data_IF_327363714971
#
_entry.id   IF_327363714971
#
_cell.length_a   1.000
_cell.length_b   1.000
_cell.length_c   1.000
_cell.angle_alpha   90.00
_cell.angle_beta   90.00
_cell.angle_gamma   90.00
#
_symmetry.space_group_name_H-M   'P 1'
#
loop_
_entity.id
_entity.type
_entity.pdbx_description
1 polymer ?
#
# COMPACT_ATOMS: atom_id res chain seq x y z
N UNK A 1 -13.36 -0.40 -4.31
CA UNK A 1 -14.05 -0.28 -3.39
C UNK A 1 -12.92 0.53 -2.84
N UNK A 2 -11.45 0.11 -2.15
CA UNK A 2 -10.42 0.29 -1.57
C UNK A 2 -10.28 1.48 -2.02
N UNK A 3 -9.83 1.88 -3.27
CA UNK A 3 -9.37 2.82 -3.70
C UNK A 3 -9.91 4.14 -3.21
N UNK A 4 -11.81 4.04 -3.76
CA UNK A 4 -12.37 5.53 -3.37
C UNK A 4 -12.77 5.42 -1.81
N UNK A 5 -12.67 4.56 -0.54
CA UNK A 5 -12.23 4.60 0.81
C UNK A 5 -10.94 5.60 0.95
N UNK A 6 -9.96 5.24 0.43
CA UNK A 6 -8.81 5.74 0.81
C UNK A 6 -8.95 7.71 0.23
N UNK A 7 -9.48 8.07 -0.91
CA UNK A 7 -9.95 9.78 -1.24
C UNK A 7 -11.14 10.08 0.06
N UNK A 8 -11.50 9.14 0.63
CA UNK A 8 -12.81 9.60 1.58
C UNK A 8 -11.98 9.53 2.80
N UNK A 9 -10.91 8.80 3.04
CA UNK A 9 -9.78 8.83 4.41
C UNK A 9 -9.18 10.08 4.63
N UNK A 10 -9.10 10.42 3.26
CA UNK A 10 -7.71 11.52 3.03
C UNK A 10 -8.74 12.56 3.11
N UNK A 11 -9.95 13.36 2.01
CA UNK A 11 -11.27 13.97 2.47
C UNK A 11 -11.50 14.54 4.20
N UNK A 12 -11.85 13.41 5.07
CA UNK A 12 -11.74 13.52 6.39
C UNK A 12 -11.04 13.73 7.27
N UNK A 13 -9.79 13.37 7.04
CA UNK A 13 -8.46 14.16 7.56
C UNK A 13 -7.72 15.04 7.51
N UNK A 14 -8.42 16.10 5.95
CA UNK A 14 -7.07 16.77 5.58
C UNK A 14 -8.60 18.11 5.45
N UNK A 15 -10.10 17.39 4.61
CA UNK A 15 -10.63 18.26 4.76
C UNK A 15 -12.12 18.03 5.60
N UNK A 16 -12.01 18.25 6.51
CA UNK A 16 -13.24 17.78 7.55
C UNK A 16 -14.65 18.21 7.21
N UNK A 17 -14.48 19.78 6.82
CA UNK A 17 -15.40 20.44 6.22
C UNK A 17 -16.15 19.81 5.08
N UNK A 18 -15.85 19.15 4.12
CA UNK A 18 -16.60 18.45 3.47
C UNK A 18 -17.35 17.24 3.59
N UNK A 19 -18.75 17.96 2.99
CA UNK A 19 -19.71 16.35 3.15
C UNK A 19 -19.08 15.65 2.28
N UNK A 20 -18.97 14.37 2.68
CA UNK A 20 -19.21 13.17 1.94
C UNK A 20 -20.03 12.53 1.39
N UNK A 21 -21.27 12.73 1.63
CA UNK A 21 -22.54 11.89 1.40
C UNK A 21 -23.03 12.81 -0.01
N UNK A 22 -22.43 14.10 0.04
CA UNK A 22 -22.59 15.27 -1.66
C UNK A 22 -21.40 15.11 -2.30
N UNK A 23 -20.83 14.39 -1.75
CA UNK A 23 -19.54 13.85 -2.97
C UNK A 23 -20.23 12.57 -3.75
N UNK A 24 -20.74 11.26 -2.23
CA UNK A 24 -21.27 10.23 -3.05
C UNK A 24 -22.61 10.28 -3.87
N UNK A 25 -23.40 11.47 -3.19
CA UNK A 25 -24.75 11.36 -4.34
C UNK A 25 -24.14 11.94 -5.81
N UNK A 26 -23.14 12.95 -5.98
CA UNK A 26 -22.81 13.73 -7.18
C UNK A 26 -22.36 12.57 -8.28
N UNK A 27 -21.28 11.55 -7.28
CA UNK A 27 -21.07 10.33 -8.54
C UNK A 27 -21.99 9.68 -8.89
N UNK A 28 -23.11 9.28 -8.19
CA UNK A 28 -24.32 8.36 -8.29
C UNK A 28 -23.81 7.02 -7.58
N UNK A 29 -23.40 7.21 -6.43
CA UNK A 29 -22.95 5.88 -5.46
C UNK A 29 -24.05 5.98 -4.52
N UNK A 30 -24.37 5.08 -3.95
CA UNK A 30 -25.73 5.42 -3.08
C UNK A 30 -23.69 4.44 -1.85
N UNK A 31 -24.64 4.94 -0.19
CA UNK A 31 -24.35 4.35 0.61
C UNK A 31 -24.41 2.92 0.71
N UNK A 32 -24.81 2.30 0.26
CA UNK A 32 -25.21 0.59 0.24
C UNK A 32 -24.22 0.08 -0.67
N UNK A 33 -23.89 1.04 -1.94
CA UNK A 33 -22.74 0.22 -2.96
C UNK A 33 -21.23 0.89 -2.28
N UNK A 34 -21.01 1.82 -1.69
CA UNK A 34 -20.00 2.43 -1.07
C UNK A 34 -19.48 1.57 -0.03
N UNK A 35 -20.55 0.60 0.75
CA UNK A 35 -20.29 -0.09 1.82
C UNK A 35 -19.93 -1.65 1.29
N UNK A 36 -20.31 -1.84 0.40
CA UNK A 36 -20.17 -3.24 0.14
C UNK A 36 -18.29 -3.34 -0.84
N UNK A 37 -17.84 -4.66 -0.25
CA UNK A 37 -16.41 -5.11 -0.56
C UNK A 37 -16.82 -5.16 -1.96
N UNK A 38 -17.36 -5.96 -2.40
CA UNK A 38 -17.86 -6.87 -3.73
C UNK A 38 -18.00 -5.37 -4.74
N UNK A 39 -18.53 -4.55 -4.44
CA UNK A 39 -19.01 -3.04 -5.79
C UNK A 39 -18.19 -3.09 -6.99
N UNK A 40 -18.20 -2.84 -7.61
CA UNK A 40 -17.55 -2.49 -8.81
C UNK A 40 -18.69 -0.70 -9.28
N UNK A 41 -17.58 -0.10 -9.27
CA UNK A 41 -18.21 1.29 -9.84
C UNK A 41 -17.63 1.19 -11.15
N UNK A 42 -18.97 1.90 -12.24
CA UNK A 42 -18.48 2.12 -13.89
C UNK A 42 -16.93 3.14 -13.70
N UNK A 43 -17.20 3.33 -14.95
CA UNK A 43 -15.66 4.56 -15.20
C UNK A 43 -16.67 5.92 -14.84
N UNK A 44 -17.37 6.05 -15.36
CA UNK A 44 -18.38 7.32 -15.67
C UNK A 44 -18.91 7.70 -13.27
N UNK A 45 -19.09 6.80 -12.81
CA UNK A 45 -19.35 7.09 -11.46
C UNK A 45 -17.87 7.59 -11.17
N UNK A 46 -16.73 6.86 -11.37
CA UNK A 46 -15.62 7.07 -10.70
C UNK A 46 -14.75 8.72 -11.41
N UNK A 47 -15.20 8.78 -13.06
CA UNK A 47 -15.09 10.47 -13.25
C UNK A 47 -15.60 11.34 -12.22
N UNK A 48 -16.83 10.88 -12.20
CA UNK A 48 -17.46 12.30 -11.43
C UNK A 48 -17.33 11.91 -10.04
N UNK A 49 -16.65 10.63 -9.12
CA UNK A 49 -16.32 10.86 -8.52
C UNK A 49 -14.92 12.06 -7.73
N UNK A 50 -14.47 11.48 -8.81
CA UNK A 50 -12.82 12.62 -9.05
C UNK A 50 -13.20 13.90 -9.26
N UNK A 51 -13.97 14.11 -9.93
CA UNK A 51 -14.32 15.51 -10.41
C UNK A 51 -15.00 16.19 -9.29
N UNK A 52 -15.40 15.97 -8.42
CA UNK A 52 -16.54 16.16 -7.60
C UNK A 52 -15.01 16.90 -6.38
N UNK A 53 -14.56 15.94 -6.00
CA UNK A 53 -13.38 15.64 -4.75
C UNK A 53 -12.30 16.59 -5.35
N UNK A 54 -12.25 17.48 -6.27
CA UNK A 54 -11.25 18.20 -6.84
C UNK A 54 -11.90 18.67 -6.40
N UNK A 55 -13.20 19.61 -7.04
CA UNK A 55 -13.64 20.36 -6.66
C UNK A 55 -13.92 21.03 -5.35
N UNK A 56 -14.47 20.08 -4.56
CA UNK A 56 -14.71 20.15 -2.72
C UNK A 56 -13.41 20.46 -2.12
N UNK A 57 -12.18 20.08 -2.63
CA UNK A 57 -11.20 19.93 -2.09
C UNK A 57 -10.72 21.09 -2.31
N UNK A 58 -10.64 21.79 -3.44
CA UNK A 58 -9.61 22.60 -4.15
C UNK A 58 -8.31 21.72 -4.49
N UNK A 59 -8.08 20.35 -4.43
CA UNK A 59 -6.61 20.00 -4.22
C UNK A 59 -6.59 18.99 -5.81
N UNK A 60 -6.11 19.30 -6.77
CA UNK A 60 -5.82 18.46 -7.83
C UNK A 60 -4.84 17.39 -7.68
N UNK A 61 -4.01 17.44 -7.21
CA UNK A 61 -3.32 16.17 -6.33
C UNK A 61 -3.86 15.01 -5.77
N UNK A 62 -5.52 15.37 -5.29
CA UNK A 62 -6.19 14.35 -4.47
C UNK A 62 -5.75 13.01 -5.00
N UNK A 63 -5.85 12.71 -6.18
CA UNK A 63 -5.83 11.39 -6.90
C UNK A 63 -4.26 10.39 -6.46
N UNK A 64 -2.94 11.34 -6.28
CA UNK A 64 -1.50 10.77 -5.93
C UNK A 64 -1.62 11.02 -4.46
N UNK A 65 -2.41 11.89 -3.74
CA UNK A 65 -2.29 11.54 -2.46
C UNK A 65 -3.44 10.50 -1.90
N UNK A 66 -4.32 10.39 -2.13
CA UNK A 66 -5.42 9.31 -1.41
C UNK A 66 -4.56 7.94 -1.99
N UNK A 67 -3.48 7.50 -3.24
CA UNK A 67 -3.07 6.50 -3.43
C UNK A 67 -2.05 6.03 -2.59
N UNK A 68 -1.37 7.54 -1.72
CA UNK A 68 -0.42 7.28 -0.79
C UNK A 68 -0.93 6.65 0.14
N UNK A 69 -2.43 7.46 0.96
CA UNK A 69 -2.43 6.72 1.81
C UNK A 69 -3.30 5.29 1.84
N UNK A 70 -3.74 5.13 1.07
CA UNK A 70 -4.23 3.37 1.00
C UNK A 70 -3.03 2.96 1.06
N UNK A 71 -2.04 2.75 0.26
CA UNK A 71 -0.83 1.94 0.37
C UNK A 71 -0.61 2.02 2.37
N UNK A 72 -0.33 2.95 2.96
CA UNK A 72 -0.29 3.29 4.25
C UNK A 72 -1.74 3.06 5.04
N UNK A 73 -2.66 3.13 4.72
CA UNK A 73 -3.96 3.22 5.76
C UNK A 73 -4.28 1.98 6.44
N UNK A 74 -5.31 1.46 7.30
CA UNK A 74 -5.46 0.98 8.27
C UNK A 74 -5.47 -0.61 7.83
N UNK A 75 -6.18 -0.77 6.74
CA UNK A 75 -6.35 -2.13 5.59
C UNK A 75 -4.69 -2.81 5.86
N UNK A 76 -3.76 -2.31 5.59
CA UNK A 76 -2.40 -2.52 5.72
C UNK A 76 -1.85 -2.84 6.75
N UNK A 77 -2.39 -1.86 7.97
CA UNK A 77 -1.51 -1.64 9.13
C UNK A 77 -1.14 -2.86 10.28
N UNK A 78 -2.50 -4.07 10.21
CA UNK A 78 -2.20 -5.06 10.62
C UNK A 78 -1.18 -6.12 9.87
N UNK A 79 -1.20 -6.40 8.80
CA UNK A 79 -0.32 -7.11 7.92
C UNK A 79 0.75 -6.94 8.03
N UNK A 80 1.08 -5.29 8.28
CA UNK A 80 2.61 -4.54 7.95
C UNK A 80 3.17 -4.91 9.45
N UNK A 81 2.73 -4.90 10.42
CA UNK A 81 3.08 -4.59 11.81
C UNK A 81 3.77 -6.06 11.89
N UNK A 82 2.98 -7.22 11.53
CA UNK A 82 3.29 -8.74 11.35
C UNK A 82 4.26 -8.72 10.55
N UNK A 83 4.34 -8.38 9.13
CA UNK A 83 5.19 -8.69 8.36
C UNK A 83 6.45 -8.39 7.54
N UNK A 84 6.51 -6.80 8.36
CA UNK A 84 7.45 -5.93 7.87
C UNK A 84 8.68 -6.26 8.30
N UNK A 85 9.32 -7.54 9.13
CA UNK A 85 10.64 -8.14 9.80
C UNK A 85 10.41 -9.07 8.26
N UNK A 86 9.82 -9.73 7.80
CA UNK A 86 9.64 -10.69 6.57
C UNK A 86 10.28 -10.40 5.25
N UNK A 87 9.54 -9.14 5.03
CA UNK A 87 9.02 -8.74 3.82
C UNK A 87 9.81 -7.47 3.06
N UNK A 88 10.57 -7.98 2.02
CA UNK A 88 11.07 -6.92 1.46
C UNK A 88 10.48 -6.29 0.68
N UNK A 89 10.93 -4.50 0.53
CA UNK A 89 10.71 -3.54 -0.45
C UNK A 89 10.32 -4.09 -1.69
N UNK A 90 10.66 -5.12 -2.24
CA UNK A 90 11.09 -5.54 -3.31
C UNK A 90 9.35 -6.49 -3.59
N UNK A 91 9.23 -7.55 -2.52
CA UNK A 91 8.08 -8.57 -2.27
C UNK A 91 6.86 -7.74 -2.08
N UNK A 92 7.04 -6.73 -1.65
CA UNK A 92 5.70 -5.85 -1.20
C UNK A 92 5.04 -5.00 -2.56
N UNK A 93 6.16 -4.78 -3.54
CA UNK A 93 5.42 -4.30 -4.99
C UNK A 93 5.23 -5.51 -5.68
N UNK A 94 5.77 -7.14 -5.27
CA UNK A 94 4.71 -8.51 -6.22
C UNK A 94 4.40 -8.37 -5.81
N UNK A 95 3.46 -8.39 -4.37
CA UNK A 95 2.32 -8.73 -3.77
C UNK A 95 1.37 -7.87 -4.26
N UNK A 96 1.50 -5.91 -4.74
CA UNK A 96 1.06 -5.11 -5.02
C UNK A 96 0.63 -5.42 -6.47
N UNK A 97 1.48 -6.10 -7.08
CA UNK A 97 0.82 -6.54 -9.04
C UNK A 97 -0.39 -7.68 -8.44
N UNK A 98 -0.50 -8.79 -7.34
CA UNK A 98 -1.53 -9.96 -7.13
C UNK A 98 -2.85 -9.33 -6.60
N UNK A 99 -2.52 -8.37 -6.10
CA UNK A 99 -3.44 -7.36 -5.28
C UNK A 99 -4.23 -6.44 -6.27
N UNK A 100 -3.56 -5.36 -6.61
CA UNK A 100 -3.81 -4.48 -8.27
C UNK A 100 -4.33 -5.07 -9.28
N UNK A 101 -4.35 -6.77 -9.43
CA UNK A 101 -5.44 -7.45 -10.62
C UNK A 101 -6.56 -7.51 -9.86
N UNK A 102 -6.58 -7.51 -8.97
CA UNK A 102 -8.38 -7.58 -7.63
C UNK A 102 -8.82 -6.27 -7.35
N UNK A 103 -8.21 -5.57 -7.66
CA UNK A 103 -8.61 -3.83 -7.00
C UNK A 103 -8.78 -3.05 -8.33
N UNK A 104 -8.54 -3.97 -9.66
CA UNK A 104 -8.92 -3.07 -10.88
C UNK A 104 -8.94 -3.97 -11.80
N UNK A 105 -9.52 -3.92 -12.53
CA UNK A 105 -10.12 -4.37 -13.59
C UNK A 105 -9.71 -4.63 -15.09
N UNK A 106 -9.66 -3.00 -15.14
CA UNK A 106 -9.25 -2.22 -16.30
C UNK A 106 -7.71 -2.38 -16.61
N UNK A 107 -6.93 -2.91 -15.84
CA UNK A 107 -5.31 -3.24 -15.97
C UNK A 107 -4.77 -4.53 -15.79
N UNK A 108 -4.15 -4.81 -16.88
CA UNK A 108 -2.90 -6.27 -16.19
C UNK A 108 -1.24 -4.96 -15.58
N UNK A 109 -1.71 -5.83 -14.56
CA UNK A 109 -0.28 -5.28 -13.58
C UNK A 109 0.65 -6.12 -13.30
N UNK A 110 2.30 -5.85 -13.87
CA UNK A 110 3.20 -6.63 -13.60
C UNK A 110 3.97 -5.79 -13.38
N UNK A 111 5.24 -6.88 -12.84
CA UNK A 111 6.24 -6.25 -11.23
C UNK A 111 7.64 -6.74 -11.57
N UNK A 112 8.85 -5.98 -12.13
CA UNK A 112 9.92 -7.11 -12.51
C UNK A 112 10.75 -6.23 -11.32
N UNK A 113 12.15 -6.94 -10.62
CA UNK A 113 13.04 -7.02 -9.56
C UNK A 113 13.53 -5.65 -10.81
N UNK A 114 14.62 -4.69 -10.91
CA UNK A 114 15.49 -4.16 -11.86
C UNK A 114 16.57 -4.10 -10.85
N UNK A 115 17.02 -3.61 -9.56
CA UNK A 115 18.48 -3.90 -8.77
C UNK A 115 17.89 -4.37 -7.14
N UNK A 116 18.80 -3.79 -6.32
CA UNK A 116 18.55 -4.26 -4.80
C UNK A 116 17.08 -2.87 -4.34
N UNK A 117 17.43 -2.06 -4.82
CA UNK A 117 16.48 -1.01 -4.05
C UNK A 117 15.57 -0.49 -5.48
N UNK A 118 15.22 -0.98 -6.56
CA UNK A 118 14.51 -0.81 -7.82
C UNK A 118 13.84 -1.62 -8.19
N UNK A 119 12.71 -1.31 -8.65
CA UNK A 119 11.80 -2.39 -9.06
C UNK A 119 10.81 -1.53 -10.16
N UNK A 120 10.38 -2.76 -11.32
CA UNK A 120 9.80 -1.76 -12.60
C UNK A 120 8.26 -2.06 -12.73
N UNK A 121 7.28 -1.67 -12.30
CA UNK A 121 5.78 -1.34 -12.30
C UNK A 121 5.21 -1.40 -13.77
N UNK A 122 4.61 -2.19 -14.38
CA UNK A 122 4.35 -1.99 -15.99
C UNK A 122 2.46 -2.06 -15.66
N UNK A 123 1.64 -0.99 -16.13
CA UNK A 123 0.25 -1.29 -16.03
C UNK A 123 0.12 -1.20 -17.41
N UNK A 124 -0.65 -2.22 -18.06
CA UNK A 124 -1.08 -2.31 -19.60
C UNK A 124 -2.31 -2.70 -19.39
N UNK A 125 -3.67 -1.53 -19.97
CA UNK A 125 -5.05 -1.55 -20.11
C UNK A 125 -5.10 -2.83 -20.58
N UNK A 126 -6.22 -3.36 -20.29
CA UNK A 126 -7.26 -4.41 -21.29
C UNK A 126 -8.26 -3.33 -21.97
N UNK A 127 -8.32 -4.42 -22.64
CA UNK A 127 -8.97 -4.16 -24.52
C UNK A 127 -9.88 -3.35 -24.04
N UNK A 128 -10.80 -2.04 -24.72
CA UNK A 128 -11.83 -1.33 -24.43
C UNK A 128 -12.00 -0.60 -23.09
N UNK A 129 -10.61 -0.74 -22.34
CA UNK A 129 -10.37 0.12 -20.97
C UNK A 129 -10.25 1.73 -20.83
N UNK A 130 -11.18 2.07 -20.28
CA UNK A 130 -11.42 3.90 -20.70
C UNK A 130 -10.52 4.22 -19.28
N UNK A 131 -8.98 3.94 -19.56
CA UNK A 131 -8.46 4.51 -18.49
C UNK A 131 -8.28 5.75 -18.66
N UNK A 132 -7.93 6.73 -17.36
CA UNK A 132 -7.58 8.22 -17.45
C UNK A 132 -6.57 8.81 -16.72
N UNK A 133 -6.22 10.10 -16.87
CA UNK A 133 -4.83 10.25 -16.38
C UNK A 133 -5.11 10.61 -14.77
N UNK A 134 -6.23 10.62 -14.12
CA UNK A 134 -6.03 10.65 -12.65
C UNK A 134 -5.80 9.55 -11.82
N UNK A 135 -6.13 8.42 -12.95
CA UNK A 135 -6.04 6.70 -12.45
C UNK A 135 -4.58 6.76 -12.15
N UNK A 136 -3.49 6.86 -13.23
CA UNK A 136 -2.07 6.94 -13.42
C UNK A 136 -1.53 7.88 -12.00
N UNK A 137 -2.22 8.92 -11.65
CA UNK A 137 -1.67 9.59 -10.93
C UNK A 137 -1.76 8.54 -9.43
N UNK A 138 -3.19 8.42 -9.29
CA UNK A 138 -3.34 7.28 -7.73
C UNK A 138 -2.22 6.04 -8.11
N UNK A 139 -2.07 5.65 -9.05
CA UNK A 139 -1.21 4.30 -9.22
C UNK A 139 -0.11 4.77 -8.61
N UNK A 140 0.97 6.15 -8.60
CA UNK A 140 1.82 6.63 -8.93
C UNK A 140 1.57 6.94 -7.27
N UNK A 141 0.85 7.41 -6.34
CA UNK A 141 0.61 7.33 -4.99
C UNK A 141 1.14 6.53 -4.52
N UNK A 142 -0.31 5.30 -4.71
CA UNK A 142 -0.28 4.32 -4.45
C UNK A 142 1.36 3.20 -4.25
N UNK A 143 2.14 3.01 -5.43
CA UNK A 143 3.32 2.78 -5.11
C UNK A 143 4.69 3.67 -4.49
N UNK A 144 4.31 5.12 -4.21
CA UNK A 144 5.50 5.95 -3.42
C UNK A 144 4.88 5.39 -2.40
N UNK A 145 3.84 5.29 -1.52
CA UNK A 145 3.04 4.90 -0.44
C UNK A 145 3.74 3.76 -0.21
N UNK A 146 3.56 2.82 -0.77
CA UNK A 146 4.14 1.02 -0.88
C UNK A 146 5.74 1.48 0.08
N UNK A 147 6.97 2.26 -0.40
CA UNK A 147 7.88 2.62 0.46
C UNK A 147 8.16 2.47 1.56
N UNK A 148 6.99 3.68 1.82
CA UNK A 148 6.74 4.23 3.49
C UNK A 148 7.37 3.62 4.71
N UNK A 149 6.73 2.35 4.62
CA UNK A 149 6.40 1.85 5.53
C UNK A 149 7.81 1.02 6.07
N UNK A 150 8.64 0.58 5.35
CA UNK A 150 10.23 -0.07 5.02
C UNK A 150 11.48 1.18 5.15
N UNK A 151 11.17 2.25 4.44
CA UNK A 151 12.65 3.30 4.03
C UNK A 151 12.18 4.68 5.27
N UNK A 152 10.36 4.63 6.10
CA UNK A 152 10.56 5.88 6.71
C UNK A 152 9.81 7.24 5.42
N UNK A 153 10.43 7.00 4.35
CA UNK A 153 10.25 7.78 3.22
C UNK A 153 9.23 7.30 2.14
N UNK A 154 8.50 8.17 1.57
CA UNK A 154 8.11 8.11 0.19
C UNK A 154 8.65 6.84 -1.09
N UNK A 155 8.48 6.44 -1.79
CA UNK A 155 9.74 5.89 -3.20
C UNK A 155 9.67 6.76 -4.04
N UNK A 156 10.68 7.16 -4.72
CA UNK A 156 10.73 7.72 -5.52
C UNK A 156 10.10 7.51 -7.34
N UNK A 157 9.96 7.75 -7.75
CA UNK A 157 8.80 7.31 -8.66
C UNK A 157 9.66 7.95 -10.41
N UNK A 158 10.23 7.20 -11.38
CA UNK A 158 9.81 7.92 -13.00
C UNK A 158 9.07 6.84 -13.45
N UNK A 159 8.30 7.85 -14.23
CA UNK A 159 6.98 7.37 -15.37
C UNK A 159 7.40 7.70 -16.55
N UNK A 160 8.45 6.77 -17.32
CA UNK A 160 9.04 7.33 -18.41
C UNK A 160 7.65 6.85 -19.62
N UNK A 161 6.83 5.55 -19.38
CA UNK A 161 6.27 5.90 -20.90
C UNK A 161 4.52 5.60 -19.98
N UNK A 162 3.78 6.15 -20.53
CA UNK A 162 2.08 6.66 -20.77
C UNK A 162 1.26 6.72 -21.06
N UNK A 163 0.01 5.52 -21.32
CA UNK A 163 -0.86 5.76 -22.43
C UNK A 163 -1.12 6.86 -22.50
N UNK A 164 -1.57 7.92 -21.78
CA UNK A 164 -2.03 9.40 -22.22
C UNK A 164 -0.59 9.90 -23.00
N UNK A 165 0.26 9.63 -22.96
CA UNK A 165 1.60 9.96 -24.02
C UNK A 165 1.28 9.59 -25.64
N UNK A 166 0.58 8.31 -25.62
CA UNK A 166 0.45 7.76 -26.56
C UNK A 166 1.61 6.64 -26.75
N UNK A 167 1.50 6.06 -25.15
CA UNK A 167 2.49 4.94 -25.38
C UNK A 167 1.41 3.39 -25.30
N UNK A 168 1.94 1.87 -25.15
CA UNK A 168 1.45 1.19 -25.24
C UNK A 168 0.79 0.96 -24.08
N UNK A 169 1.93 1.52 -22.39
CA UNK A 169 1.34 0.90 -21.65
C UNK A 169 1.93 2.35 -20.90
N UNK A 170 2.04 1.38 -19.31
CA UNK A 170 2.02 3.34 -18.23
C UNK A 170 3.19 2.12 -17.18
N UNK A 171 4.63 2.56 -17.80
CA UNK A 171 5.66 2.62 -17.22
C UNK A 171 6.16 2.76 -15.96
N UNK A 172 5.96 2.80 -14.79
CA UNK A 172 6.93 3.03 -13.77
C UNK A 172 8.44 2.68 -12.71
N UNK A 173 8.80 2.95 -12.87
CA UNK A 173 10.59 2.99 -12.22
C UNK A 173 10.43 3.67 -10.87
N UNK A 174 10.58 2.57 -10.06
CA UNK A 174 10.40 2.73 -8.46
C UNK A 174 11.47 2.64 -7.94
N UNK A 175 12.02 3.45 -7.23
CA UNK A 175 13.51 2.99 -6.48
C UNK A 175 13.37 3.76 -5.14
N UNK A 176 14.24 3.58 -4.32
CA UNK A 176 13.99 3.80 -2.95
C UNK A 176 15.45 3.56 -2.27
N UNK A 177 15.49 4.31 -0.96
CA UNK A 177 16.97 4.31 -0.37
C UNK A 177 16.75 3.69 1.27
N UNK A 178 17.48 2.58 1.61
CA UNK A 178 17.26 2.03 2.81
C UNK A 178 18.18 3.00 4.27
N UNK A 179 16.62 3.50 4.44
CA UNK A 179 17.10 4.44 5.84
C UNK A 179 16.82 3.34 7.42
N UNK A 180 17.67 3.99 7.94
CA UNK A 180 17.37 3.44 9.41
C UNK A 180 16.03 2.43 9.62
N UNK A 181 15.07 3.04 9.38
CA UNK A 181 13.81 1.78 9.52
C UNK A 181 13.87 0.72 8.97
N UNK A 182 14.67 0.35 7.33
CA UNK A 182 14.83 -0.90 7.00
C UNK A 182 15.98 -1.77 7.99
N UNK A 183 16.85 -1.05 8.39
CA UNK A 183 18.04 -1.45 9.24
C UNK A 183 17.36 -2.21 10.44
N UNK A 184 17.00 -0.94 11.05
CA UNK A 184 16.42 -1.87 12.37
C UNK A 184 14.64 -3.15 12.44
N UNK A 185 14.48 -2.66 11.10
CA UNK A 185 13.25 -3.58 10.65
C UNK A 185 14.14 -4.92 10.52
N UNK A 186 15.42 -4.43 9.68
CA UNK A 186 16.19 -6.03 9.41
C UNK A 186 16.43 -6.41 10.30
N UNK A 187 17.18 -6.00 11.73
CA UNK A 187 18.17 -6.43 12.93
C UNK A 187 16.74 -6.86 13.30
N UNK A 188 15.58 -6.55 13.70
CA UNK A 188 14.74 -6.94 14.77
C UNK A 188 14.31 -8.55 13.87
N UNK A 189 14.32 -8.44 13.32
CA UNK A 189 14.07 -10.09 12.70
C UNK A 189 15.15 -11.21 12.23
N UNK A 190 16.16 -10.43 12.53
CA UNK A 190 17.33 -11.46 13.19
C UNK A 190 17.33 -11.93 14.67
N UNK A 191 16.88 -10.64 15.06
CA UNK A 191 17.31 -10.66 16.97
C UNK A 191 15.96 -11.83 16.88
N UNK A 192 14.50 -11.84 16.39
CA UNK A 192 13.16 -12.55 16.81
C UNK A 192 13.58 -14.34 16.20
N UNK A 193 14.27 -14.04 15.22
CA UNK A 193 14.33 -15.53 14.25
C UNK A 193 16.16 -16.36 15.19
N UNK A 194 16.71 -15.32 15.56
CA UNK A 194 17.99 -15.71 17.04
C UNK A 194 16.85 -16.38 18.06
N UNK A 195 16.42 -15.82 18.74
CA UNK A 195 15.69 -15.83 19.39
C UNK A 195 14.88 -17.22 19.44
N UNK A 196 13.80 -17.06 18.43
CA UNK A 196 13.30 -18.36 18.17
C UNK A 196 14.11 -20.20 18.01
N UNK A 197 14.86 -19.57 17.08
CA UNK A 197 16.26 -20.94 17.36
C UNK A 197 16.47 -21.58 18.13
N UNK A 198 17.13 -20.27 19.23
CA UNK A 198 17.47 -20.70 20.65
C UNK A 198 16.50 -20.83 21.52
N UNK A 199 15.46 -20.49 21.88
CA UNK A 199 14.04 -21.21 22.10
C UNK A 199 14.00 -22.73 22.13
N UNK A 200 13.74 -22.56 20.76
CA UNK A 200 13.70 -24.71 20.18
C UNK A 200 15.06 -25.49 20.62
N UNK A 201 16.00 -25.08 20.30
CA UNK A 201 16.90 -25.60 20.89
C UNK A 201 16.89 -26.12 22.56
N UNK A 202 16.99 -24.57 23.52
CA UNK A 202 16.63 -25.20 24.53
C UNK A 202 15.23 -25.70 25.71
N UNK A 203 14.42 -25.63 24.64
CA UNK A 203 13.45 -26.81 24.61
C UNK A 203 13.77 -28.28 25.14
N UNK A 204 14.73 -28.85 24.17
CA UNK A 204 15.88 -30.32 24.36
C UNK A 204 16.68 -30.20 25.35
N UNK A 205 17.17 -28.96 25.44
CA UNK A 205 18.18 -29.71 26.56
C UNK A 205 17.47 -28.87 28.22
N UNK A 206 16.37 -28.04 28.33
CA UNK A 206 16.06 -27.89 29.91
C UNK A 206 14.81 -28.44 29.75
N UNK A 207 14.50 -28.77 32.12
CA UNK A 207 12.97 -28.78 31.52
C UNK A 207 12.33 -27.54 31.64
N UNK A 208 11.22 -28.18 31.17
CA UNK A 208 10.24 -27.63 31.35
C UNK A 208 9.69 -26.13 31.59
N UNK A 209 10.11 -26.52 32.87
CA UNK A 209 9.82 -25.33 33.98
C UNK A 209 10.93 -24.01 33.75
N UNK A 210 12.07 -24.54 33.60
CA UNK A 210 13.20 -23.92 33.44
C UNK A 210 13.28 -22.81 31.68
N UNK A 211 12.98 -23.88 30.69
CA UNK A 211 12.31 -23.03 29.09
C UNK A 211 11.28 -22.35 29.50
N UNK A 212 10.16 -22.47 29.78
CA UNK A 212 9.02 -21.37 30.21
C UNK A 212 9.78 -20.21 30.87
N UNK A 213 10.52 -20.46 31.77
CA UNK A 213 10.76 -19.36 32.42
C UNK A 213 11.78 -17.89 31.79
N UNK A 214 12.67 -18.63 31.10
CA UNK A 214 13.72 -18.11 30.09
C UNK A 214 13.03 -17.49 29.28
N UNK A 215 11.72 -18.12 28.49
CA UNK A 215 10.87 -17.18 27.43
C UNK A 215 9.99 -16.45 27.72
N UNK A 216 9.63 -16.41 29.00
CA UNK A 216 8.57 -15.33 29.62
C UNK A 216 9.70 -13.68 29.73
N UNK A 217 11.15 -14.38 30.32
CA UNK A 217 11.87 -13.13 30.70
C UNK A 217 12.30 -12.54 29.55
N UNK A 218 12.62 -13.53 28.08
CA UNK A 218 12.84 -12.99 26.97
C UNK A 218 11.59 -11.84 26.62
N UNK A 219 10.52 -12.60 26.90
CA UNK A 219 9.66 -11.71 25.74
C UNK A 219 9.18 -10.60 26.73
N UNK A 220 9.24 -10.44 28.43
CA UNK A 220 9.33 -9.05 29.36
C UNK A 220 10.10 -8.27 28.48
N UNK A 221 11.76 -8.87 28.11
CA UNK A 221 12.99 -7.88 28.20
C UNK A 221 12.45 -7.24 26.30
N UNK A 222 11.68 -8.09 25.39
CA UNK A 222 11.68 -7.77 24.01
C UNK A 222 10.09 -6.61 24.11
N UNK A 223 9.35 -6.97 24.75
CA UNK A 223 8.06 -6.13 25.20
C UNK A 223 8.20 -4.61 25.64
N UNK A 224 9.58 -4.31 26.06
CA UNK A 224 10.07 -2.96 26.70
C UNK A 224 10.98 -2.78 25.83
N UNK A 225 11.76 -2.99 25.01
CA UNK A 225 12.78 -2.44 24.07
C UNK A 225 11.46 -2.03 22.57
N UNK A 226 10.59 -2.75 21.98
CA UNK A 226 9.97 -2.51 21.27
C UNK A 226 8.44 -1.66 21.33
#
# INVERSE_FOLDING_TARGET
>A
IAIKKGYIEYIQKHHPDVDVDSILRYAGISPFEFQDPGYWFTQEQSDRFQEICIEKTGNPDISRESGRLVANGNSFKTLRQFFLGFITPCSAYKCAEIIGSKLNRGVTIRSRKLGRNKVEVVCTPVEDAQDKPYQCENRMGFLEGLGKPFTGKFARIEHPECVHKGDACCRYIVSWDNGLTYYLNKMRSYVLTAALSLSAAAFFLLSFHSWLELNLTFLVLVLGFF
#
